data_IF_658017315857
#
_entry.id   IF_658017315857
#
_cell.length_a   1.000
_cell.length_b   1.000
_cell.length_c   1.000
_cell.angle_alpha   90.00
_cell.angle_beta   90.00
_cell.angle_gamma   90.00
#
_symmetry.space_group_name_H-M   'P 1'
#
loop_
_entity.id
_entity.type
_entity.pdbx_description
1 polymer ?
#
# COMPACT_ATOMS: atom_id res chain seq x y z
N UNK A 1 -28.01 19.95 11.78
CA UNK A 1 -26.72 19.73 11.72
C UNK A 1 -26.29 18.79 12.75
N UNK A 2 -25.92 17.87 12.73
CA UNK A 2 -25.23 17.00 13.76
C UNK A 2 -23.94 17.08 13.94
N UNK A 3 -23.86 17.41 15.49
CA UNK A 3 -22.60 18.08 16.04
C UNK A 3 -21.63 16.92 16.05
N UNK A 4 -20.33 17.60 14.85
CA UNK A 4 -19.40 16.87 14.22
C UNK A 4 -18.73 16.58 15.75
N UNK A 5 -18.61 15.07 15.74
CA UNK A 5 -17.47 14.65 17.00
C UNK A 5 -16.55 15.38 17.22
N UNK A 6 -16.13 15.60 18.32
CA UNK A 6 -14.36 16.80 18.62
C UNK A 6 -13.66 15.67 18.14
N UNK A 7 -13.57 13.99 18.21
CA UNK A 7 -12.68 13.29 18.04
C UNK A 7 -12.37 12.87 16.22
N UNK A 8 -13.44 13.15 15.39
CA UNK A 8 -13.94 13.03 13.98
C UNK A 8 -13.38 14.41 13.27
N UNK A 9 -13.06 15.32 14.19
CA UNK A 9 -12.26 16.89 13.69
C UNK A 9 -10.89 16.53 14.09
N UNK A 10 -10.51 15.96 15.09
CA UNK A 10 -9.07 15.63 15.22
C UNK A 10 -8.41 14.49 14.46
N UNK A 11 -8.82 13.60 13.82
CA UNK A 11 -8.70 12.45 13.22
C UNK A 11 -8.59 12.84 11.86
N UNK A 12 -9.80 13.44 11.14
CA UNK A 12 -9.52 14.09 9.82
C UNK A 12 -8.13 15.16 10.07
N UNK A 13 -7.78 15.82 10.74
CA UNK A 13 -6.54 16.78 11.16
C UNK A 13 -5.30 16.23 11.02
N UNK A 14 -5.21 15.07 11.85
CA UNK A 14 -4.63 14.24 11.95
C UNK A 14 -3.92 13.18 10.37
N UNK A 15 -5.04 12.66 9.86
CA UNK A 15 -5.13 11.96 8.69
C UNK A 15 -4.47 12.52 7.22
N UNK A 16 -5.00 14.15 7.58
CA UNK A 16 -4.34 15.06 6.51
C UNK A 16 -3.02 15.21 6.68
N UNK A 17 -2.63 15.58 8.00
CA UNK A 17 -1.02 15.98 8.36
C UNK A 17 -0.22 14.80 7.86
N UNK A 18 -0.45 13.42 8.15
CA UNK A 18 0.28 12.23 7.68
C UNK A 18 0.04 12.13 6.09
N UNK A 19 -1.21 11.85 5.78
CA UNK A 19 -1.21 11.99 4.21
C UNK A 19 -0.39 12.63 3.29
N UNK A 20 -0.13 14.19 3.88
CA UNK A 20 0.36 15.04 3.74
C UNK A 20 1.45 14.77 3.28
N UNK A 21 2.74 13.84 3.33
CA UNK A 21 3.93 13.44 2.95
C UNK A 21 3.65 12.15 2.40
N UNK A 22 4.08 11.90 1.41
CA UNK A 22 4.01 10.56 0.26
C UNK A 22 5.17 9.48 1.17
N UNK A 23 5.72 10.12 1.85
CA UNK A 23 6.69 9.10 2.40
C UNK A 23 6.26 8.76 3.41
N UNK A 24 5.21 9.03 4.25
CA UNK A 24 4.41 8.47 5.44
C UNK A 24 3.63 7.38 5.04
N UNK A 25 3.15 7.80 3.87
CA UNK A 25 2.14 6.50 3.32
C UNK A 25 1.92 6.79 1.61
N UNK A 26 1.59 6.24 0.92
CA UNK A 26 1.15 6.04 -0.63
C UNK A 26 0.19 6.53 -0.54
N UNK A 27 -0.09 6.79 -1.97
CA UNK A 27 -1.78 7.64 -2.26
C UNK A 27 -2.40 6.67 -2.14
N UNK A 28 -3.82 6.30 -1.23
CA UNK A 28 -4.93 5.63 -0.68
C UNK A 28 -4.05 4.72 -0.01
N UNK A 29 -3.40 4.28 -0.03
CA UNK A 29 -2.49 3.88 0.85
C UNK A 29 -3.31 4.15 2.88
N UNK A 30 -2.73 2.83 3.76
CA UNK A 30 -3.21 3.30 4.64
C UNK A 30 -4.38 3.81 5.53
N UNK A 31 -4.55 3.79 7.02
CA UNK A 31 -5.81 4.22 7.71
C UNK A 31 -5.31 4.38 9.02
N UNK A 32 -6.47 5.57 9.05
CA UNK A 32 -6.38 6.17 10.51
C UNK A 32 -8.02 5.76 11.41
N UNK A 33 -7.82 6.09 12.45
CA UNK A 33 -8.79 5.86 13.59
C UNK A 33 -9.18 6.33 14.75
N UNK A 34 -10.56 6.86 15.41
CA UNK A 34 -10.74 7.14 16.27
C UNK A 34 -11.70 6.39 16.88
N UNK A 35 -11.83 6.14 18.49
CA UNK A 35 -12.94 6.05 19.02
C UNK A 35 -13.37 6.99 20.32
N UNK A 36 -14.61 6.63 20.62
CA UNK A 36 -15.65 7.74 21.30
C UNK A 36 -16.35 7.24 21.56
N UNK A 37 -17.46 7.83 22.64
CA UNK A 37 -19.02 7.37 23.00
C UNK A 37 -19.85 8.62 22.19
N UNK A 38 -21.06 7.79 21.66
CA UNK A 38 -21.79 8.79 21.55
C UNK A 38 -23.44 8.57 21.97
N UNK A 39 -24.47 8.77 21.44
CA UNK A 39 -25.98 8.49 21.95
C UNK A 39 -26.37 7.55 20.66
N UNK A 40 -26.92 6.55 20.84
CA UNK A 40 -27.37 5.38 19.67
C UNK A 40 -28.86 6.14 19.44
N UNK A 41 -29.43 6.45 18.13
CA UNK A 41 -30.72 7.48 18.46
C UNK A 41 -32.06 6.44 18.57
N UNK A 42 -31.74 5.39 18.54
CA UNK A 42 -32.72 4.42 18.99
C UNK A 42 -33.11 4.02 19.98
N UNK A 43 -32.02 3.99 20.96
CA UNK A 43 -32.33 3.27 22.32
C UNK A 43 -32.14 4.74 23.41
N UNK A 44 -31.46 5.69 22.77
CA UNK A 44 -31.29 6.99 23.63
C UNK A 44 -30.29 7.01 24.91
N UNK A 45 -29.69 5.40 24.82
CA UNK A 45 -28.31 4.96 25.52
C UNK A 45 -26.89 5.35 24.91
N UNK A 46 -25.73 5.24 25.71
CA UNK A 46 -24.44 4.74 25.18
C UNK A 46 -23.70 4.35 24.44
N UNK A 47 -23.23 4.69 23.39
CA UNK A 47 -22.22 3.52 22.58
C UNK A 47 -21.14 3.94 21.66
N UNK A 48 -20.75 3.04 22.16
CA UNK A 48 -18.97 3.22 21.94
C UNK A 48 -18.93 2.54 20.28
N UNK A 49 -18.29 4.20 19.56
CA UNK A 49 -18.30 3.80 18.49
C UNK A 49 -16.79 4.46 17.95
N UNK A 50 -16.07 3.67 16.77
CA UNK A 50 -15.06 3.96 15.97
C UNK A 50 -15.32 4.58 14.73
N UNK A 51 -14.70 5.69 14.82
CA UNK A 51 -14.45 6.02 12.91
C UNK A 51 -13.34 5.56 12.14
N UNK A 52 -13.48 5.12 11.04
CA UNK A 52 -11.98 4.74 10.70
C UNK A 52 -11.68 4.84 9.23
N UNK A 53 -10.76 5.35 8.41
CA UNK A 53 -11.30 5.78 6.94
C UNK A 53 -10.93 4.31 6.44
N UNK A 54 -12.49 4.24 5.73
CA UNK A 54 -13.15 3.43 4.90
C UNK A 54 -12.22 3.04 3.71
N UNK A 55 -12.34 1.97 2.70
CA UNK A 55 -11.46 1.78 1.54
C UNK A 55 -11.56 2.59 0.52
N UNK A 56 -9.97 2.37 0.15
CA UNK A 56 -10.09 3.53 -0.98
C UNK A 56 -9.81 4.76 -0.34
N UNK A 57 -9.62 5.63 -1.30
CA UNK A 57 -9.36 7.42 -0.96
C UNK A 57 -8.15 7.57 -0.31
N UNK A 58 -7.62 9.02 -0.04
CA UNK A 58 -6.28 9.37 0.38
C UNK A 58 -6.43 10.02 1.33
N UNK A 59 -5.59 9.50 2.26
CA UNK A 59 -5.53 10.31 3.85
C UNK A 59 -5.32 11.18 3.92
N UNK A 60 -4.79 12.45 3.00
CA UNK A 60 -4.59 13.63 2.64
C UNK A 60 -5.59 14.70 2.45
N UNK A 61 -6.64 13.97 1.86
CA UNK A 61 -7.59 14.96 1.37
C UNK A 61 -8.44 14.01 2.24
N UNK A 62 -8.79 12.69 2.94
CA UNK A 62 -9.65 12.34 3.69
C UNK A 62 -10.98 13.51 4.48
N UNK A 63 -12.51 13.12 4.14
CA UNK A 63 -13.69 13.86 4.29
C UNK A 63 -14.42 12.45 5.36
N UNK A 64 -14.96 13.72 6.13
CA UNK A 64 -16.21 12.88 7.01
C UNK A 64 -16.92 11.79 6.64
N UNK A 65 -17.40 11.87 5.25
CA UNK A 65 -17.71 10.72 4.37
C UNK A 65 -17.28 9.58 4.22
N UNK A 66 -15.77 10.06 3.74
CA UNK A 66 -14.86 8.59 3.69
C UNK A 66 -14.73 7.86 4.94
N UNK A 67 -15.07 8.34 5.84
CA UNK A 67 -15.40 7.28 7.48
C UNK A 67 -16.08 6.25 7.35
N UNK A 68 -15.99 5.40 7.68
CA UNK A 68 -17.03 4.24 8.35
C UNK A 68 -16.97 4.09 9.65
N UNK A 69 -18.22 4.45 10.32
CA UNK A 69 -18.10 4.88 11.96
C UNK A 69 -19.12 3.36 12.02
N UNK A 70 -18.53 2.19 13.02
CA UNK A 70 -18.66 1.05 13.30
C UNK A 70 -18.82 1.19 15.02
N UNK A 71 -19.58 0.17 15.92
CA UNK A 71 -19.86 -0.15 16.96
C UNK A 71 -19.32 -1.17 17.57
N UNK A 72 -18.42 -0.60 18.73
CA UNK A 72 -17.32 -1.13 18.76
C UNK A 72 -17.65 -2.70 19.47
N UNK A 73 -18.75 -2.89 20.25
CA UNK A 73 -19.36 -3.94 20.55
C UNK A 73 -19.52 -4.94 19.91
N UNK A 74 -20.04 -4.80 18.76
CA UNK A 74 -20.40 -5.25 17.91
C UNK A 74 -19.01 -5.82 17.00
N UNK A 75 -17.89 -4.99 16.80
CA UNK A 75 -16.80 -5.43 16.06
C UNK A 75 -15.78 -6.45 17.24
N UNK A 76 -16.23 -5.92 18.18
CA UNK A 76 -15.77 -6.95 19.28
C UNK A 76 -16.01 -8.63 19.07
N UNK A 77 -17.22 -8.28 19.20
CA UNK A 77 -18.23 -10.13 19.10
C UNK A 77 -18.18 -10.94 18.20
N UNK A 78 -17.68 -10.01 16.73
CA UNK A 78 -17.05 -10.91 15.46
C UNK A 78 -15.52 -11.89 16.21
N UNK A 79 -15.16 -11.66 17.25
CA UNK A 79 -14.17 -13.04 17.46
C UNK A 79 -15.03 -14.44 18.16
N UNK A 80 -15.94 -14.07 18.12
CA UNK A 80 -16.41 -15.45 18.71
C UNK A 80 -17.14 -15.60 17.86
N UNK A 81 -17.07 -15.61 16.18
CA UNK A 81 -17.58 -16.03 15.17
C UNK A 81 -16.77 -16.05 14.10
N UNK A 82 -15.50 -15.55 14.56
CA UNK A 82 -14.27 -16.17 13.62
C UNK A 82 -13.86 -17.51 13.25
N UNK A 83 -14.32 -17.76 11.71
CA UNK A 83 -14.15 -18.92 11.33
C UNK A 83 -12.49 -19.47 11.16
N UNK A 84 -11.53 -18.87 11.36
CA UNK A 84 -9.83 -18.86 10.91
C UNK A 84 -9.20 -18.40 9.16
N UNK A 85 -8.42 -18.61 9.26
CA UNK A 85 -7.86 -17.99 8.55
C UNK A 85 -8.39 -18.29 6.85
N UNK A 86 -8.94 -19.42 6.44
CA UNK A 86 -9.36 -20.21 5.67
C UNK A 86 -10.47 -19.25 5.02
N UNK A 87 -11.41 -18.55 5.97
CA UNK A 87 -12.61 -17.77 5.39
C UNK A 87 -12.40 -16.48 6.20
N UNK A 88 -11.51 -16.06 5.54
CA UNK A 88 -10.74 -14.74 6.34
C UNK A 88 -11.88 -13.59 5.56
N UNK A 89 -12.33 -13.93 4.69
CA UNK A 89 -12.89 -13.35 3.57
C UNK A 89 -14.66 -12.73 3.89
N UNK A 90 -15.16 -13.61 4.57
CA UNK A 90 -16.01 -13.71 5.25
C UNK A 90 -16.54 -12.80 6.00
N UNK A 91 -15.15 -12.66 7.22
CA UNK A 91 -15.20 -11.24 8.04
C UNK A 91 -15.37 -9.93 7.53
N UNK A 92 -14.87 -9.65 6.61
CA UNK A 92 -15.09 -8.61 5.62
C UNK A 92 -16.18 -7.93 5.44
N UNK A 93 -17.10 -9.38 4.25
CA UNK A 93 -18.80 -8.76 4.84
C UNK A 93 -19.23 -8.58 6.03
N UNK A 94 -19.02 -9.33 7.08
CA UNK A 94 -18.99 -9.13 8.69
C UNK A 94 -19.34 -7.54 9.00
N UNK A 95 -18.05 -6.81 8.73
CA UNK A 95 -17.87 -5.67 9.50
C UNK A 95 -19.21 -4.71 8.38
N UNK A 96 -20.15 -5.07 7.58
CA UNK A 96 -21.11 -4.51 7.00
C UNK A 96 -22.01 -4.53 8.58
N UNK A 97 -22.73 -5.41 9.09
CA UNK A 97 -23.19 -5.49 10.51
C UNK A 97 -23.05 -4.70 11.57
N UNK A 98 -21.67 -4.44 12.10
CA UNK A 98 -21.06 -3.65 12.55
C UNK A 98 -21.40 -2.03 12.58
N UNK A 99 -21.68 -1.44 11.32
CA UNK A 99 -21.98 0.00 11.07
C UNK A 99 -22.75 0.66 12.01
N UNK A 100 -22.75 1.59 12.44
CA UNK A 100 -23.31 2.74 13.26
C UNK A 100 -24.30 3.62 12.19
N UNK A 101 -25.84 3.64 12.28
CA UNK A 101 -26.00 4.66 11.40
C UNK A 101 -26.66 4.50 9.75
N UNK A 102 -26.65 5.57 8.93
CA UNK A 102 -26.90 5.25 7.63
C UNK A 102 -26.08 6.63 6.29
N UNK A 103 -25.13 5.68 5.86
CA UNK A 103 -24.04 6.21 5.06
C UNK A 103 -22.61 5.96 5.43
N UNK A 104 -21.62 7.29 4.95
CA UNK A 104 -20.27 6.77 5.12
C UNK A 104 -19.57 5.71 4.03
N UNK A 105 -18.36 5.79 4.90
CA UNK A 105 -17.59 4.77 3.80
C UNK A 105 -17.90 3.49 4.03
N UNK A 106 -17.58 2.21 3.01
CA UNK A 106 -17.76 0.80 3.69
C UNK A 106 -16.54 0.51 4.51
N UNK A 107 -16.55 -0.24 5.15
CA UNK A 107 -15.24 -0.44 6.43
C UNK A 107 -14.20 -1.30 5.11
N UNK A 108 -12.71 -0.82 5.36
CA UNK A 108 -11.56 -1.90 5.12
C UNK A 108 -11.30 -2.76 5.29
N UNK A 109 -10.22 -3.61 4.87
CA UNK A 109 -10.11 -5.07 5.32
C UNK A 109 -9.43 -5.14 6.78
N UNK A 110 -9.07 -3.71 6.78
CA UNK A 110 -7.58 -3.55 7.97
C UNK A 110 -9.01 -2.89 9.08
N UNK A 111 -10.13 -2.64 9.35
CA UNK A 111 -10.82 -2.56 9.90
C UNK A 111 -10.65 -3.47 11.60
N UNK A 112 -10.41 -4.32 11.44
CA UNK A 112 -10.74 -5.29 12.59
C UNK A 112 -8.98 -4.95 13.16
N UNK A 113 -8.39 -4.35 12.93
CA UNK A 113 -6.35 -4.22 13.66
C UNK A 113 -6.91 -2.36 14.21
N UNK A 114 -8.21 -2.03 13.52
CA UNK A 114 -8.51 -0.80 14.34
C UNK A 114 -8.86 -0.80 15.68
N UNK A 115 -10.37 -1.69 15.52
CA UNK A 115 -11.25 -2.15 16.85
C UNK A 115 -10.96 -2.82 17.34
N UNK A 116 -9.89 -3.83 17.23
CA UNK A 116 -9.16 -5.07 18.36
C UNK A 116 -8.32 -4.36 19.07
N UNK A 117 -7.21 -3.30 18.50
CA UNK A 117 -6.04 -2.42 19.64
C UNK A 117 -6.64 -1.92 20.53
N UNK A 118 -6.80 -2.13 21.86
CA UNK A 118 -7.08 -0.98 23.16
C UNK A 118 -6.04 -0.03 23.28
N UNK A 119 -7.12 0.62 21.99
CA UNK A 119 -6.24 2.39 22.73
C UNK A 119 -7.13 2.94 21.21
N UNK A 120 -7.12 4.65 21.90
CA UNK A 120 -8.61 5.46 21.61
C UNK A 120 -7.96 5.69 20.06
N UNK A 121 -7.06 5.98 19.40
CA UNK A 121 -6.31 6.21 18.25
C UNK A 121 -5.03 5.31 17.39
N UNK A 122 -5.40 4.67 16.61
CA UNK A 122 -4.85 3.78 15.62
C UNK A 122 -4.69 4.26 14.39
N UNK A 123 -2.78 4.38 14.26
CA UNK A 123 -2.52 4.51 12.41
C UNK A 123 -2.03 3.58 12.03
N UNK A 124 -2.69 2.76 10.81
CA UNK A 124 -2.31 1.87 10.06
C UNK A 124 -1.33 2.88 9.01
N UNK A 125 0.05 2.84 8.37
CA UNK A 125 0.69 3.65 7.30
C UNK A 125 1.53 2.78 6.61
N UNK A 126 1.97 2.77 5.45
CA UNK A 126 2.72 2.38 4.50
C UNK A 126 3.84 3.56 4.58
N UNK A 127 4.90 3.54 5.61
CA UNK A 127 5.90 4.36 4.89
C UNK A 127 7.05 3.93 4.22
N UNK A 128 7.43 4.51 3.38
CA UNK A 128 8.87 3.68 2.73
C UNK A 128 10.00 2.86 3.55
N UNK A 129 10.39 4.28 4.53
CA UNK A 129 11.28 3.70 5.87
C UNK A 129 10.89 2.52 6.44
N UNK A 130 9.60 2.29 6.65
CA UNK A 130 9.31 1.12 7.54
C UNK A 130 8.66 0.14 6.68
N UNK A 131 8.39 0.25 5.49
CA UNK A 131 8.42 -1.09 4.17
C UNK A 131 9.59 -1.71 3.95
N UNK A 132 10.65 -0.66 3.76
CA UNK A 132 12.12 -1.40 3.97
C UNK A 132 12.43 -2.20 5.04
N UNK A 133 12.28 -2.12 5.67
CA UNK A 133 12.47 -3.16 6.85
C UNK A 133 11.44 -3.94 6.85
N UNK A 134 9.87 -3.80 6.82
CA UNK A 134 9.35 -5.22 6.76
C UNK A 134 9.35 -5.85 5.94
N UNK A 135 10.26 -5.82 4.34
CA UNK A 135 9.98 -6.43 3.58
C UNK A 135 11.75 -7.18 3.48
N UNK A 136 12.27 -6.42 4.32
CA UNK A 136 13.51 -7.44 4.38
C UNK A 136 13.59 -8.54 5.31
N UNK A 137 14.86 -9.63 4.20
CA UNK A 137 14.66 -11.00 4.22
C UNK A 137 14.82 -11.22 6.35
N UNK A 138 15.61 -10.07 6.94
CA UNK A 138 15.94 -10.07 8.66
C UNK A 138 15.27 -8.87 9.04
N UNK A 139 13.87 -8.72 8.80
CA UNK A 139 13.05 -7.56 9.08
C UNK A 139 12.78 -7.64 10.75
N UNK A 140 12.81 -8.72 11.13
CA UNK A 140 12.28 -9.06 12.71
C UNK A 140 13.58 -8.81 13.50
N UNK A 141 14.62 -9.03 13.41
CA UNK A 141 16.15 -8.53 13.44
C UNK A 141 16.12 -7.22 13.43
N UNK A 142 16.28 -6.66 12.14
CA UNK A 142 16.80 -5.37 11.86
C UNK A 142 15.52 -4.05 12.63
N UNK A 143 13.79 -4.51 12.96
CA UNK A 143 13.36 -3.65 13.68
C UNK A 143 13.51 -3.50 14.64
N UNK A 144 14.22 -4.93 15.82
CA UNK A 144 14.88 -5.25 17.30
C UNK A 144 15.89 -4.46 16.98
N UNK A 145 16.56 -4.31 16.44
CA UNK A 145 17.81 -3.39 16.54
C UNK A 145 17.95 -1.94 16.55
N UNK A 146 16.93 -1.88 15.37
CA UNK A 146 16.56 -0.57 15.28
C UNK A 146 15.37 0.07 16.53
N UNK A 147 14.56 -0.50 16.93
CA UNK A 147 13.63 0.08 17.73
C UNK A 147 13.86 -0.48 19.61
N UNK A 148 14.62 -1.60 19.46
CA UNK A 148 14.76 -2.29 20.91
C UNK A 148 13.31 -2.84 21.09
N UNK A 149 12.82 -2.62 22.18
CA UNK A 149 11.12 -3.11 22.61
C UNK A 149 10.00 -2.29 22.34
N UNK A 150 10.19 -0.90 22.13
CA UNK A 150 9.50 0.20 21.63
C UNK A 150 8.71 0.13 20.77
N UNK A 151 9.28 -0.67 19.33
CA UNK A 151 8.22 -1.26 18.38
C UNK A 151 8.72 -2.97 18.03
N UNK A 152 7.36 -3.57 18.20
CA UNK A 152 7.53 -5.04 18.20
C UNK A 152 7.22 -5.72 16.56
N UNK A 153 7.79 -6.64 16.03
CA UNK A 153 7.30 -6.88 14.67
C UNK A 153 6.28 -8.27 14.77
N UNK A 154 5.64 -8.04 13.91
CA UNK A 154 4.23 -9.21 13.75
C UNK A 154 4.29 -9.59 12.12
N UNK A 155 4.83 -10.97 12.45
CA UNK A 155 5.23 -11.62 11.04
C UNK A 155 4.09 -11.52 10.29
N UNK A 156 4.84 -11.42 8.58
CA UNK A 156 3.35 -11.94 7.42
C UNK A 156 2.07 -12.61 8.05
N UNK A 157 1.26 -11.60 7.74
CA UNK A 157 -0.26 -12.10 7.74
C UNK A 157 -0.92 -11.63 6.93
N UNK A 158 -2.30 -12.18 5.60
CA UNK A 158 -2.51 -11.73 5.42
C UNK A 158 -3.63 -10.70 5.45
N UNK A 159 -4.21 -9.59 5.24
CA UNK A 159 -4.64 -8.34 5.72
C UNK A 159 -5.98 -8.87 6.06
N UNK A 160 -6.87 -8.93 7.13
CA UNK A 160 -7.88 -8.76 7.54
C UNK A 160 -7.96 -9.05 9.21
N UNK A 161 -8.82 -9.92 9.53
CA UNK A 161 -9.56 -10.28 11.24
C UNK A 161 -8.50 -10.73 12.01
N UNK A 162 -7.44 -11.77 11.44
CA UNK A 162 -6.23 -12.41 12.15
C UNK A 162 -5.28 -11.41 12.45
N UNK A 163 -4.57 -10.67 11.12
CA UNK A 163 -4.16 -9.87 11.18
C UNK A 163 -4.14 -8.60 13.01
N UNK A 164 -5.35 -8.51 12.81
CA UNK A 164 -6.00 -7.34 14.03
C UNK A 164 -5.88 -8.16 15.33
N UNK A 165 -6.36 -9.59 15.31
CA UNK A 165 -6.06 -9.97 16.37
C UNK A 165 -4.29 -10.28 16.77
N UNK A 166 -3.62 -10.70 15.74
CA UNK A 166 -1.94 -11.00 15.78
C UNK A 166 -1.31 -9.33 16.49
N UNK A 167 -2.15 -8.68 16.09
CA UNK A 167 -1.32 -7.14 16.51
C UNK A 167 -2.44 -6.53 18.14
N UNK A 168 -3.63 -6.95 18.24
CA UNK A 168 -3.69 -6.49 19.72
C UNK A 168 -3.06 -7.65 20.76
N UNK A 169 -2.98 -8.71 20.31
CA UNK A 169 -2.06 -9.28 20.90
C UNK A 169 -0.93 -9.35 21.29
N UNK A 170 -0.07 -8.50 20.51
CA UNK A 170 1.51 -8.08 20.39
C UNK A 170 1.39 -7.38 21.51
N UNK A 171 0.19 -6.17 21.36
CA UNK A 171 0.16 -4.66 22.33
C UNK A 171 -0.04 -5.28 23.28
N UNK A 172 -0.75 -6.28 23.59
CA UNK A 172 -1.21 -6.79 25.44
C UNK A 172 0.69 -7.33 25.78
N UNK A 173 0.83 -8.24 25.04
CA UNK A 173 2.22 -8.23 25.40
C UNK A 173 3.34 -7.52 25.66
N UNK A 174 3.25 -6.48 24.63
CA UNK A 174 4.42 -5.18 24.80
C UNK A 174 3.98 -4.13 25.72
N UNK A 175 3.40 -4.14 26.53
CA UNK A 175 3.04 -2.62 27.46
C UNK A 175 3.51 -1.65 27.10
N UNK A 176 5.00 -1.82 26.36
CA UNK A 176 5.90 -0.69 26.61
C UNK A 176 5.44 -0.11 25.24
N UNK A 177 5.33 -0.95 24.24
CA UNK A 177 5.18 -0.72 22.56
C UNK A 177 4.35 0.39 22.22
N UNK A 178 5.20 1.29 21.25
CA UNK A 178 4.49 2.63 20.92
C UNK A 178 3.58 1.92 19.54
N UNK A 179 4.03 1.41 18.89
CA UNK A 179 3.49 0.56 17.59
C UNK A 179 4.29 -0.61 17.34
N UNK A 180 3.77 -1.17 16.21
CA UNK A 180 4.52 -2.82 15.53
C UNK A 180 4.57 -2.35 13.75
N UNK A 181 5.99 -3.06 13.40
CA UNK A 181 6.25 -3.50 12.18
C UNK A 181 5.62 -4.33 11.53
N UNK A 182 4.52 -4.53 10.67
CA UNK A 182 4.36 -5.89 9.82
C UNK A 182 5.01 -6.37 8.60
N UNK A 183 5.14 -7.42 8.75
CA UNK A 183 6.26 -8.05 8.06
C UNK A 183 5.56 -7.93 6.67
N UNK A 184 6.53 -7.74 5.64
CA UNK A 184 5.55 -7.14 4.07
C UNK A 184 4.99 -6.81 3.70
N UNK A 185 4.31 -5.32 5.11
CA UNK A 185 3.28 -4.60 4.87
C UNK A 185 3.34 -2.94 5.20
N UNK A 186 3.47 -2.90 6.30
CA UNK A 186 3.68 -1.51 6.74
C UNK A 186 4.21 -1.38 8.05
N UNK A 187 3.50 -0.52 9.01
CA UNK A 187 3.36 -0.06 10.51
C UNK A 187 2.50 0.03 10.98
N UNK A 188 2.42 -0.20 12.26
CA UNK A 188 1.00 0.15 13.01
C UNK A 188 1.31 1.14 14.11
N UNK A 189 0.73 2.07 14.63
CA UNK A 189 0.67 3.18 16.12
C UNK A 189 -0.28 3.15 16.71
N UNK A 190 -0.09 3.51 17.54
CA UNK A 190 -1.21 3.50 18.58
C UNK A 190 -0.86 4.75 19.58
N UNK A 191 -2.13 4.88 20.05
CA UNK A 191 -2.05 6.24 21.63
C UNK A 191 -3.74 6.39 21.77
N UNK A 192 -3.67 7.25 23.20
CA UNK A 192 -4.48 7.27 24.14
C UNK A 192 -5.06 8.98 23.47
N UNK A 193 -4.67 9.70 22.60
CA UNK A 193 -4.54 11.10 22.19
C UNK A 193 -4.46 11.02 20.69
N UNK A 194 -5.13 11.76 19.88
CA UNK A 194 -4.24 12.32 18.46
C UNK A 194 -3.41 12.58 18.16
N UNK A 195 -2.59 13.79 18.59
CA UNK A 195 -1.44 13.98 18.79
C UNK A 195 -0.63 13.01 19.26
N UNK A 196 -0.65 12.23 20.66
CA UNK A 196 0.01 11.00 20.87
C UNK A 196 0.22 10.28 19.32
N UNK A 197 -0.77 9.87 19.00
CA UNK A 197 -0.80 8.57 18.15
C UNK A 197 -0.17 9.17 17.30
N UNK A 198 -0.07 10.60 16.64
CA UNK A 198 0.53 11.02 15.62
C UNK A 198 1.80 10.79 15.25
N UNK A 199 2.59 11.55 16.91
CA UNK A 199 4.27 11.78 17.34
C UNK A 199 4.41 10.32 17.41
N UNK A 200 4.06 9.50 17.86
CA UNK A 200 4.26 7.60 18.03
C UNK A 200 4.48 7.16 16.38
N UNK A 201 3.32 7.56 15.25
CA UNK A 201 3.42 7.09 13.48
C UNK A 201 4.69 7.61 12.98
N UNK A 202 4.96 9.05 13.40
CA UNK A 202 5.95 10.24 12.85
C UNK A 202 7.69 9.86 13.55
N UNK A 203 7.48 9.25 14.66
CA UNK A 203 8.42 8.76 15.59
C UNK A 203 9.57 7.60 14.86
N UNK A 204 8.11 6.17 14.90
CA UNK A 204 8.57 5.36 13.88
C UNK A 204 9.24 5.65 12.38
N UNK A 205 8.83 6.14 11.59
CA UNK A 205 9.26 6.60 10.68
C UNK A 205 10.05 7.49 10.30
N UNK A 206 10.62 7.88 11.11
CA UNK A 206 11.52 8.77 11.23
C UNK A 206 13.12 8.03 11.98
N UNK A 207 12.91 7.26 12.95
CA UNK A 207 13.78 6.74 13.20
C UNK A 207 14.21 5.54 11.85
N UNK A 208 13.15 4.79 11.90
CA UNK A 208 13.44 4.25 10.40
C UNK A 208 14.22 4.71 9.19
N UNK A 209 13.76 6.07 8.88
CA UNK A 209 14.99 6.85 8.10
C UNK A 209 16.10 6.81 8.55
N UNK A 210 16.29 7.39 9.69
CA UNK A 210 17.81 7.55 10.30
C UNK A 210 18.66 6.14 10.63
N UNK A 211 17.66 5.02 10.50
CA UNK A 211 18.74 3.60 10.76
C UNK A 211 18.92 3.06 9.55
N UNK A 212 18.50 3.25 8.73
CA UNK A 212 18.03 3.21 7.08
C UNK A 212 19.93 4.24 6.39
N UNK A 213 19.42 5.18 6.57
CA UNK A 213 20.33 6.32 5.98
C UNK A 213 21.57 5.95 6.78
N UNK A 214 22.20 5.04 8.09
CA UNK A 214 23.22 5.02 8.56
C UNK A 214 23.54 3.57 8.03
N UNK A 215 23.01 3.08 7.35
CA UNK A 215 23.09 1.47 7.06
C UNK A 215 23.13 1.37 5.69
N UNK A 216 22.45 2.42 4.63
CA UNK A 216 22.29 2.42 3.90
C UNK A 216 23.51 2.08 2.89
N UNK A 217 23.55 1.95 1.35
CA UNK A 217 24.30 2.14 0.36
C UNK A 217 24.00 3.35 -0.39
N UNK A 218 25.15 3.63 -0.47
CA UNK A 218 25.47 5.22 -1.30
C UNK A 218 24.64 5.37 -2.19
N UNK A 219 25.13 3.94 -3.53
CA UNK A 219 24.14 3.78 -4.62
C UNK A 219 23.52 2.61 -4.70
N UNK A 220 22.44 2.67 -3.73
CA UNK A 220 21.53 1.78 -3.66
C UNK A 220 21.03 0.57 -4.83
N UNK A 221 20.56 1.46 -6.27
CA UNK A 221 20.94 1.08 -7.67
C UNK A 221 22.11 0.47 -8.42
N UNK A 222 22.99 0.17 -7.73
CA UNK A 222 24.22 0.00 -8.11
C UNK A 222 24.90 1.28 -9.22
N UNK A 223 26.14 1.24 -9.72
CA UNK A 223 26.78 1.93 -10.81
C UNK A 223 25.63 2.33 -11.96
N UNK A 224 26.21 3.54 -12.38
CA UNK A 224 25.02 4.01 -13.59
C UNK A 224 25.80 2.82 -14.89
N UNK A 225 25.09 2.65 -15.54
CA UNK A 225 25.01 1.89 -16.68
C UNK A 225 25.78 2.77 -17.69
N UNK A 226 26.95 1.77 -18.61
CA UNK A 226 27.83 2.86 -19.57
C UNK A 226 26.43 3.19 -21.34
N UNK A 227 26.73 3.78 -21.54
CA UNK A 227 26.01 4.14 -22.98
C UNK A 227 24.05 4.51 -22.50
N UNK A 228 24.22 4.47 -21.34
CA UNK A 228 22.75 4.48 -20.87
C UNK A 228 22.25 6.31 -21.00
N UNK A 229 23.62 7.65 -21.25
CA UNK A 229 23.31 8.58 -21.20
C UNK A 229 22.39 8.82 -21.73
N UNK A 230 20.82 9.17 -21.78
CA UNK A 230 20.06 9.40 -22.22
C UNK A 230 19.53 10.47 -23.40
N UNK A 231 18.77 10.16 -24.52
CA UNK A 231 18.36 11.47 -25.54
C UNK A 231 17.70 12.54 -23.85
N UNK A 232 18.31 14.06 -24.49
CA UNK A 232 18.25 15.00 -23.72
C UNK A 232 16.16 14.62 -23.43
N UNK A 233 15.87 15.67 -22.23
CA UNK A 233 14.29 15.56 -22.33
C UNK A 233 13.29 15.09 -23.42
N UNK A 234 13.84 16.50 -24.89
CA UNK A 234 12.84 16.23 -25.82
C UNK A 234 13.30 15.06 -26.29
N UNK A 235 14.36 14.55 -26.61
CA UNK A 235 14.20 12.91 -27.21
C UNK A 235 13.97 11.74 -26.43
N UNK A 236 13.45 12.08 -25.00
CA UNK A 236 13.00 11.27 -24.16
C UNK A 236 11.41 11.16 -24.88
N UNK A 237 10.49 12.31 -24.52
CA UNK A 237 9.11 12.38 -24.89
C UNK A 237 9.51 11.87 -26.72
N UNK A 238 9.83 12.25 -26.92
CA UNK A 238 9.71 11.42 -28.95
C UNK A 238 9.83 10.31 -28.62
N UNK A 239 10.87 9.57 -28.11
CA UNK A 239 10.65 7.81 -27.97
C UNK A 239 9.46 7.70 -27.10
N UNK A 240 9.84 8.07 -26.08
CA UNK A 240 8.18 7.73 -25.22
C UNK A 240 6.66 8.02 -26.01
N UNK A 241 6.66 8.67 -26.94
CA UNK A 241 6.04 8.89 -27.85
C UNK A 241 5.58 7.98 -28.83
N UNK A 242 6.78 7.86 -29.71
CA UNK A 242 6.99 6.42 -30.12
C UNK A 242 6.71 5.08 -30.00
N UNK A 243 7.05 5.32 -28.59
CA UNK A 243 6.60 3.83 -28.26
C UNK A 243 4.76 3.25 -27.53
N UNK A 244 4.55 4.14 -27.05
CA UNK A 244 2.94 4.61 -26.22
C UNK A 244 2.26 3.93 -27.09
N UNK A 245 1.90 3.30 -28.38
CA UNK A 245 0.56 3.10 -29.04
C UNK A 245 0.86 1.60 -28.90
N UNK A 246 1.86 1.03 -29.02
CA UNK A 246 2.52 -0.53 -29.43
C UNK A 246 2.52 -0.83 -27.61
N UNK A 247 3.22 0.15 -26.73
CA UNK A 247 3.22 -0.70 -25.01
C UNK A 247 1.55 -0.81 -24.86
N UNK A 248 0.98 0.49 -24.78
CA UNK A 248 -0.57 0.28 -24.74
C UNK A 248 -1.45 -0.57 -25.62
N UNK A 249 -1.29 -0.97 -26.52
CA UNK A 249 -1.77 -2.45 -27.04
C UNK A 249 -1.20 -3.54 -26.50
N UNK A 250 -0.64 -3.83 -26.24
CA UNK A 250 0.22 -4.82 -25.55
C UNK A 250 -0.67 -5.34 -23.88
N UNK A 251 -0.18 -3.61 -22.99
CA UNK A 251 -0.99 -3.34 -21.91
C UNK A 251 -2.73 -3.65 -21.49
N UNK A 252 -3.48 -3.84 -22.97
CA UNK A 252 -4.88 -3.83 -23.32
C UNK A 252 -5.15 -5.14 -23.96
N UNK A 253 -4.65 -6.53 -23.97
CA UNK A 253 -5.47 -7.21 -24.57
C UNK A 253 -6.10 -7.78 -23.78
N UNK A 254 -6.21 -8.26 -22.66
CA UNK A 254 -7.47 -8.06 -22.31
C UNK A 254 -8.61 -7.39 -22.11
N UNK A 255 -8.01 -6.10 -21.67
CA UNK A 255 -9.42 -5.22 -21.45
C UNK A 255 -8.35 -3.85 -21.84
N UNK A 256 -9.26 -2.87 -22.40
CA UNK A 256 -8.94 -1.76 -22.35
C UNK A 256 -8.10 -0.94 -21.54
N UNK A 257 -7.54 0.03 -21.63
CA UNK A 257 -6.09 0.59 -20.54
C UNK A 257 -5.87 2.05 -21.04
N UNK A 258 -6.13 3.03 -20.16
CA UNK A 258 -5.52 4.23 -20.23
C UNK A 258 -4.20 4.05 -19.40
N UNK A 259 -3.20 4.50 -20.46
CA UNK A 259 -1.55 5.13 -20.16
C UNK A 259 -1.33 6.51 -19.64
N UNK A 260 -0.23 6.36 -18.37
CA UNK A 260 0.03 7.45 -17.67
C UNK A 260 1.26 7.20 -17.51
N UNK A 261 2.29 7.98 -18.18
CA UNK A 261 3.93 8.50 -18.27
C UNK A 261 4.63 9.40 -17.60
N UNK A 262 5.53 8.38 -17.35
CA UNK A 262 6.32 9.20 -16.22
C UNK A 262 7.90 9.21 -16.76
N UNK A 263 8.36 10.22 -16.80
CA UNK A 263 9.96 10.38 -16.81
C UNK A 263 10.72 11.38 -15.74
N UNK A 264 10.16 11.77 -14.39
CA UNK A 264 10.84 12.24 -13.36
C UNK A 264 12.38 11.59 -12.63
N UNK A 265 12.83 12.28 -12.61
CA UNK A 265 14.39 12.05 -11.85
C UNK A 265 14.81 10.61 -10.98
N UNK A 266 13.72 10.11 -9.93
CA UNK A 266 13.69 9.09 -9.57
C UNK A 266 13.63 7.70 -10.40
N UNK A 267 12.78 8.03 -11.39
CA UNK A 267 12.22 6.98 -12.69
C UNK A 267 13.45 6.45 -13.33
N UNK A 268 14.38 8.29 -13.74
CA UNK A 268 15.04 8.25 -14.54
C UNK A 268 16.27 7.40 -13.70
N UNK A 269 16.70 7.73 -13.13
CA UNK A 269 17.98 7.03 -11.72
C UNK A 269 17.80 5.62 -11.75
N UNK A 270 16.49 5.46 -11.19
CA UNK A 270 16.49 4.20 -11.24
C UNK A 270 17.01 2.96 -12.21
N UNK A 271 16.38 3.28 -13.39
CA UNK A 271 16.45 2.97 -14.60
C UNK A 271 18.04 3.09 -15.45
N UNK A 272 18.93 4.16 -14.87
CA UNK A 272 19.91 4.20 -15.54
C UNK A 272 21.07 3.28 -14.78
N UNK A 273 20.62 2.58 -13.85
CA UNK A 273 21.02 1.82 -12.88
C UNK A 273 21.70 0.22 -13.04
N UNK A 274 22.59 -0.41 -12.99
CA UNK A 274 23.10 -1.55 -12.99
C UNK A 274 21.85 -2.46 -12.16
N UNK A 275 21.63 -2.44 -11.06
CA UNK A 275 20.36 -3.20 -10.62
C UNK A 275 19.30 -3.16 -10.91
N UNK A 276 19.04 -2.12 -11.85
CA UNK A 276 17.72 -1.83 -11.63
C UNK A 276 16.75 -3.21 -12.19
N UNK A 277 17.53 -4.09 -13.33
CA UNK A 277 16.60 -5.44 -13.84
C UNK A 277 16.32 -6.42 -12.53
N UNK A 278 16.81 -6.67 -11.95
CA UNK A 278 17.03 -7.91 -10.77
C UNK A 278 16.15 -7.18 -9.72
N UNK A 279 15.90 -5.49 -9.23
CA UNK A 279 15.46 -4.77 -7.74
C UNK A 279 13.79 -4.96 -8.46
N UNK A 280 13.66 -4.76 -9.85
CA UNK A 280 12.55 -4.85 -10.48
C UNK A 280 11.75 -6.41 -10.96
N UNK A 281 12.24 -7.04 -11.52
CA UNK A 281 12.18 -8.45 -10.79
C UNK A 281 11.69 -8.75 -9.30
N UNK A 282 12.39 -8.36 -8.30
CA UNK A 282 11.84 -8.72 -6.81
C UNK A 282 10.33 -8.30 -6.74
N UNK A 283 9.66 -7.48 -7.79
CA UNK A 283 8.39 -7.12 -7.33
C UNK A 283 8.10 -6.23 -6.31
N UNK A 284 6.44 -6.45 -5.59
CA UNK A 284 6.48 -5.11 -4.78
C UNK A 284 6.78 -5.71 -3.70
N UNK A 285 6.50 -4.12 -3.06
CA UNK A 285 7.14 -4.22 -1.39
C UNK A 285 5.89 -4.36 -0.39
N UNK A 286 4.56 -4.27 -0.52
CA UNK A 286 3.37 -4.22 -0.02
C UNK A 286 2.04 -4.40 -0.46
N UNK A 287 0.76 -4.81 0.04
CA UNK A 287 -0.41 -5.49 -0.66
C UNK A 287 -1.17 -4.00 -1.30
N UNK A 288 -0.90 -2.87 -1.14
CA UNK A 288 -1.46 -1.72 -1.91
C UNK A 288 -0.52 -1.48 -3.36
N UNK A 289 0.53 -2.53 -3.21
CA UNK A 289 1.39 -2.20 -4.49
C UNK A 289 1.42 -2.98 -5.44
N UNK A 290 1.03 -4.03 -4.78
CA UNK A 290 0.36 -5.71 -6.02
C UNK A 290 -0.83 -5.17 -6.08
N UNK A 291 -1.86 -4.56 -5.32
CA UNK A 291 -3.33 -4.75 -6.00
C UNK A 291 -3.27 -3.76 -6.93
N UNK A 292 -2.38 -2.59 -7.28
CA UNK A 292 -2.09 -1.55 -8.82
C UNK A 292 -1.14 -2.27 -9.56
N UNK A 293 -0.07 -2.72 -9.29
CA UNK A 293 1.38 -2.84 -9.76
C UNK A 293 1.21 -4.63 -10.38
N UNK A 294 0.26 -5.15 -10.48
CA UNK A 294 0.52 -7.15 -9.88
C UNK A 294 1.87 -7.27 -9.30
N UNK A 295 2.50 -8.30 -9.52
CA UNK A 295 3.74 -9.06 -9.23
C UNK A 295 4.97 -7.99 -9.22
N UNK A 296 4.84 -7.70 -10.51
CA UNK A 296 6.30 -7.10 -10.82
C UNK A 296 5.78 -6.48 -11.90
N UNK A 297 7.17 -5.43 -12.69
CA UNK A 297 6.72 -4.57 -14.05
C UNK A 297 7.03 -5.59 -15.01
N UNK A 298 7.05 -5.01 -16.29
CA UNK A 298 7.69 -5.69 -17.49
C UNK A 298 8.73 -4.58 -17.76
N UNK A 299 10.45 -4.87 -18.09
CA UNK A 299 11.50 -4.03 -18.19
C UNK A 299 11.60 -4.48 -19.41
N UNK A 300 11.60 -3.61 -20.53
CA UNK A 300 12.39 -3.53 -21.93
C UNK A 300 14.09 -3.92 -21.26
N UNK A 301 14.63 -4.74 -21.77
CA UNK A 301 16.05 -5.08 -21.82
C UNK A 301 16.95 -4.92 -22.95
N UNK A 302 16.39 -3.66 -23.75
CA UNK A 302 17.33 -2.88 -24.77
C UNK A 302 17.99 -1.68 -24.44
N UNK A 303 19.08 -1.55 -25.05
CA UNK A 303 19.53 -0.01 -24.78
C UNK A 303 18.44 0.95 -25.25
N UNK A 304 19.12 2.41 -24.98
CA UNK A 304 17.89 3.27 -25.17
C UNK A 304 17.85 4.01 -27.20
N UNK A 305 18.90 3.42 -27.20
CA UNK A 305 19.66 3.58 -28.41
C UNK A 305 18.70 2.64 -29.69
N UNK A 306 18.18 1.29 -29.08
CA UNK A 306 17.61 0.48 -30.24
C UNK A 306 16.68 1.20 -31.14
N UNK A 307 16.70 0.38 -32.33
CA UNK A 307 15.92 0.84 -33.38
C UNK A 307 14.31 0.61 -33.10
N UNK A 308 13.73 1.17 -33.58
CA UNK A 308 12.30 1.52 -32.52
C UNK A 308 11.19 0.09 -33.12
N UNK A 309 11.68 -0.56 -34.08
CA UNK A 309 11.09 -2.02 -34.71
C UNK A 309 11.65 -2.70 -34.07
N UNK A 310 13.04 -2.74 -33.55
CA UNK A 310 13.85 -3.65 -32.74
C UNK A 310 13.11 -3.29 -31.20
N UNK A 311 13.21 -2.63 -30.28
CA UNK A 311 12.56 -2.24 -29.50
C UNK A 311 10.68 -3.07 -29.36
N UNK A 312 10.11 -2.65 -30.08
CA UNK A 312 8.79 -3.26 -30.16
C UNK A 312 8.71 -4.42 -30.51
N UNK A 313 9.40 -5.14 -31.32
CA UNK A 313 9.73 -6.40 -31.26
C UNK A 313 9.87 -7.30 -30.10
N UNK A 314 11.22 -6.70 -29.38
CA UNK A 314 11.11 -7.09 -27.91
C UNK A 314 10.05 -6.68 -27.07
N UNK A 315 9.44 -5.62 -27.06
CA UNK A 315 8.39 -5.79 -26.02
C UNK A 315 7.36 -6.57 -26.23
N UNK A 316 6.95 -7.23 -27.83
CA UNK A 316 6.13 -8.18 -27.78
C UNK A 316 6.71 -9.89 -27.28
N UNK A 317 7.91 -9.76 -27.92
CA UNK A 317 8.45 -11.02 -26.70
C UNK A 317 8.10 -11.14 -25.42
N UNK A 318 9.01 -9.96 -24.81
CA UNK A 318 9.07 -10.18 -23.04
C UNK A 318 7.09 -10.08 -22.70
N UNK A 319 6.27 -9.35 -23.58
CA UNK A 319 4.84 -9.87 -23.15
C UNK A 319 4.20 -10.48 -23.05
N UNK A 320 5.21 -11.65 -23.96
CA UNK A 320 4.25 -12.89 -23.99
C UNK A 320 4.62 -14.08 -23.10
N UNK A 321 6.35 -13.99 -22.53
CA UNK A 321 6.72 -14.01 -21.56
C UNK A 321 6.10 -13.62 -19.55
N UNK A 322 5.87 -12.59 -20.05
CA UNK A 322 4.98 -11.82 -18.70
C UNK A 322 3.60 -12.22 -18.28
N UNK A 323 3.24 -12.94 -19.49
CA UNK A 323 1.55 -12.72 -19.78
C UNK A 323 1.51 -14.53 -18.87
N UNK A 324 2.32 -15.38 -19.73
CA UNK A 324 2.83 -16.78 -19.06
C UNK A 324 3.24 -17.13 -17.67
N UNK A 325 4.21 -16.17 -17.37
CA UNK A 325 4.57 -16.00 -16.01
C UNK A 325 3.41 -15.60 -14.92
N UNK A 326 2.85 -14.65 -15.21
CA UNK A 326 1.81 -13.87 -14.29
C UNK A 326 0.59 -15.28 -14.45
N UNK A 327 0.31 -15.94 -15.77
CA UNK A 327 -0.74 -17.06 -15.63
C UNK A 327 -0.62 -18.14 -15.00
N UNK A 328 0.69 -18.36 -14.54
CA UNK A 328 1.84 -19.57 -13.68
C UNK A 328 1.42 -19.13 -12.40
N UNK A 329 1.62 -17.98 -11.75
CA UNK A 329 1.39 -17.28 -10.79
C UNK A 329 0.65 -17.72 -9.96
N UNK A 330 -0.78 -16.73 -11.21
CA UNK A 330 -2.16 -16.92 -10.48
C UNK A 330 -2.26 -18.59 -10.30
N UNK A 331 -2.59 -19.64 -11.04
CA UNK A 331 -2.35 -20.91 -10.89
C UNK A 331 -1.74 -22.11 -10.16
N UNK A 332 -0.45 -21.07 -9.20
CA UNK A 332 -0.09 -21.45 -7.99
C UNK A 332 -0.81 -21.59 -6.79
N UNK A 333 -1.23 -19.84 -7.04
CA UNK A 333 -1.98 -19.53 -5.47
C UNK A 333 -3.31 -19.91 -5.20
N UNK A 334 -3.97 -19.88 -6.66
CA UNK A 334 -5.25 -19.72 -6.77
C UNK A 334 -6.16 -21.42 -6.15
N UNK A 335 -6.69 -20.96 -5.40
CA UNK A 335 -7.90 -22.20 -4.55
C UNK A 335 -9.26 -22.17 -4.87
N UNK A 336 -10.03 -22.94 -4.45
CA UNK A 336 -11.12 -23.66 -5.47
C UNK A 336 -12.37 -22.08 -5.32
N UNK A 337 -11.79 -21.43 -4.44
CA UNK A 337 -12.84 -20.18 -4.13
C UNK A 337 -12.06 -18.42 -4.75
N UNK A 338 -10.76 -19.26 -5.30
CA UNK A 338 -10.33 -17.84 -5.84
C UNK A 338 -11.70 -17.15 -7.10
N UNK A 339 -11.71 -15.88 -6.83
CA UNK A 339 -11.80 -15.18 -8.08
C UNK A 339 -10.80 -15.62 -9.63
N UNK A 340 -11.52 -15.67 -10.31
CA UNK A 340 -11.15 -15.45 -12.01
C UNK A 340 -10.22 -14.70 -11.66
N UNK A 341 -8.84 -15.20 -12.59
CA UNK A 341 -7.77 -14.19 -13.31
C UNK A 341 -8.46 -12.96 -13.69
N UNK A 342 -7.93 -11.48 -13.46
CA UNK A 342 -8.46 -10.45 -13.72
C UNK A 342 -7.68 -9.74 -15.29
N UNK A 343 -6.87 -10.87 -15.56
CA UNK A 343 -5.86 -10.58 -16.76
C UNK A 343 -4.78 -10.59 -16.58
N UNK A 344 -3.55 -10.63 -17.23
CA UNK A 344 -2.26 -11.46 -17.59
C UNK A 344 -1.66 -10.06 -17.94
N UNK A 345 -2.03 -8.81 -18.52
CA UNK A 345 -1.19 -7.86 -18.85
C UNK A 345 -0.26 -7.04 -17.84
N UNK A 346 0.86 -6.35 -17.89
CA UNK A 346 1.36 -5.76 -17.27
C UNK A 346 1.00 -4.68 -16.70
N UNK A 347 0.55 -3.82 -15.72
CA UNK A 347 -0.11 -2.34 -15.37
C UNK A 347 1.11 -1.65 -15.22
N UNK A 348 2.47 -1.71 -15.23
CA UNK A 348 4.11 -1.04 -15.60
C UNK A 348 4.86 -1.47 -16.52
N UNK A 349 5.38 -0.95 -17.30
CA UNK A 349 5.88 -0.71 -18.10
C UNK A 349 7.83 -0.44 -17.98
N UNK A 350 8.50 -0.33 -17.60
CA UNK A 350 9.96 0.34 -17.57
C UNK A 350 10.75 0.33 -18.91
N UNK A 351 10.79 1.36 -19.07
CA UNK A 351 12.16 1.54 -20.71
C UNK A 351 13.05 2.45 -19.96
N UNK A 352 13.99 1.70 -20.18
CA UNK A 352 15.30 2.14 -19.52
C UNK A 352 16.08 3.55 -20.96
N UNK A 353 16.38 4.50 -20.14
CA UNK A 353 16.77 5.42 -21.06
C UNK A 353 15.36 6.51 -21.44
N UNK A 354 14.04 6.27 -21.11
CA UNK A 354 13.37 6.66 -21.61
C UNK A 354 12.09 7.32 -20.45
N UNK A 355 11.85 5.89 -19.63
CA UNK A 355 10.53 5.93 -18.40
C UNK A 355 9.64 5.11 -18.18
N UNK A 356 9.15 5.44 -17.05
CA UNK A 356 7.95 4.61 -16.60
C UNK A 356 6.53 4.67 -17.64
N UNK A 357 5.72 3.54 -18.31
CA UNK A 357 4.00 3.65 -18.35
C UNK A 357 3.71 2.69 -17.56
N UNK A 358 2.52 3.65 -16.73
CA UNK A 358 1.64 2.93 -16.12
C UNK A 358 0.11 2.37 -16.56
N UNK A 359 -0.49 1.56 -16.01
CA UNK A 359 -2.10 1.26 -17.04
C UNK A 359 -2.88 1.19 -15.87
N UNK A 360 -3.97 1.81 -16.39
CA UNK A 360 -5.11 1.60 -15.60
C UNK A 360 -6.49 1.94 -16.65
N UNK A 361 -7.84 1.83 -15.75
CA UNK A 361 -8.94 1.44 -16.39
C UNK A 361 -9.09 2.91 -16.83
N UNK A 362 -8.73 4.09 -15.95
CA UNK A 362 -9.21 5.78 -16.21
C UNK A 362 -7.80 6.34 -15.95
N UNK A 363 -7.64 7.63 -16.13
CA UNK A 363 -6.47 8.22 -15.62
C UNK A 363 -5.91 8.28 -14.25
N UNK A 364 -6.77 8.11 -13.69
CA UNK A 364 -6.57 8.22 -11.99
C UNK A 364 -5.69 7.22 -11.72
N UNK A 365 -6.34 6.12 -12.29
CA UNK A 365 -6.06 4.67 -11.62
C UNK A 365 -4.76 4.43 -12.02
N UNK A 366 -4.37 5.06 -13.30
CA UNK A 366 -3.32 4.72 -14.29
C UNK A 366 -1.96 6.05 -13.61
N UNK A 367 -2.58 7.04 -13.14
CA UNK A 367 -1.19 7.61 -12.59
C UNK A 367 -1.17 7.03 -10.96
N UNK A 368 -1.97 6.78 -10.27
CA UNK A 368 -2.18 5.84 -9.11
C UNK A 368 -0.78 4.60 -9.24
N UNK A 369 -0.94 3.95 -10.44
CA UNK A 369 -0.23 2.56 -10.42
C UNK A 369 1.14 3.23 -10.30
N UNK A 370 1.23 4.10 -10.99
CA UNK A 370 2.74 4.83 -11.42
C UNK A 370 3.47 5.44 -10.04
N UNK A 371 2.49 5.66 -9.18
CA UNK A 371 3.20 6.54 -7.73
C UNK A 371 3.78 5.61 -6.86
#
# INVERSE_FOLDING_TARGET
>A
MTEQHACVSELLARSHRLGADPRNTNYAGGNTSAKGTSTDPVTGGDVELMWVKGSGGDLGTLTADGLAALRLDRLRALEGVYPGVEREDEMVAAFDYCLHGRGGAAPSIDTAMHGLVDAAHVDHLHPDSGIALACAADGEKLTAECFGDTVVWVPWRRPGFQLGLDIAAVKEANPRAIGCVLGGHGITAWGDTAQECERRSLHIIRTAEAFLAERGRAEPFGPLLAGYTGAGPAGRRERAAALAPFIRALASQDRPQVGHFDDSDVVLDFLSRTEHPRLAALGTSCPDHFLRTKVRPLVLDLPPTAPLDEAVARLRQLHAEYREEYAAYYARHAGPDSPAMRGADPAIVLVPGVGMFSFGKDKQTARVAGE
#
